data_IF_219689492342
#
_entry.id   IF_219689492342
#
_cell.length_a   1.000
_cell.length_b   1.000
_cell.length_c   1.000
_cell.angle_alpha   90.00
_cell.angle_beta   90.00
_cell.angle_gamma   90.00
#
_symmetry.space_group_name_H-M   'P 1'
#
loop_
_entity.id
_entity.type
_entity.pdbx_description
1 polymer ?
#
# COMPACT_ATOMS: atom_id res chain seq x y z
N UNK A 1 10.64 -24.76 -11.96
CA UNK A 1 11.83 -24.06 -11.59
C UNK A 1 11.60 -23.21 -11.63
N UNK A 2 11.98 -23.15 -9.76
CA UNK A 2 11.37 -22.10 -8.58
C UNK A 2 12.20 -20.87 -9.52
N UNK A 3 11.55 -19.76 -9.41
CA UNK A 3 12.17 -18.59 -9.90
C UNK A 3 11.37 -17.40 -8.74
N UNK A 4 12.27 -17.26 -7.93
CA UNK A 4 11.87 -15.84 -7.21
C UNK A 4 12.17 -15.08 -7.67
N UNK A 5 10.93 -14.51 -7.93
CA UNK A 5 10.57 -12.90 -8.74
C UNK A 5 10.46 -12.01 -7.46
N UNK A 6 11.18 -10.55 -7.10
CA UNK A 6 10.84 -9.30 -6.77
C UNK A 6 10.83 -8.74 -7.44
N UNK A 7 9.43 -8.01 -7.83
CA UNK A 7 9.32 -6.83 -8.85
C UNK A 7 9.99 -5.60 -8.31
N UNK A 8 10.15 -4.75 -9.58
CA UNK A 8 10.82 -3.61 -8.50
C UNK A 8 9.52 -2.72 -7.49
N UNK A 9 9.96 -2.34 -6.26
CA UNK A 9 9.16 -1.74 -5.53
C UNK A 9 9.08 0.08 -6.40
N UNK A 10 7.48 0.06 -6.64
CA UNK A 10 7.08 1.07 -6.86
C UNK A 10 6.45 2.22 -6.61
N UNK A 11 6.64 3.52 -6.37
CA UNK A 11 5.96 4.66 -5.71
C UNK A 11 4.77 4.98 -6.89
N UNK A 12 3.73 5.12 -6.17
CA UNK A 12 1.99 5.41 -7.16
C UNK A 12 2.35 6.75 -6.06
N UNK A 13 2.39 8.10 -7.25
CA UNK A 13 2.35 9.46 -7.10
C UNK A 13 1.19 10.06 -8.38
N UNK A 14 1.09 11.08 -7.51
CA UNK A 14 0.15 11.91 -8.45
C UNK A 14 0.85 12.83 -9.16
N UNK A 15 2.12 13.03 -8.44
CA UNK A 15 3.26 13.96 -9.84
C UNK A 15 3.63 13.43 -11.28
N UNK A 16 2.93 12.21 -10.89
CA UNK A 16 3.62 10.92 -11.98
C UNK A 16 2.08 10.46 -12.76
N UNK A 17 1.06 11.10 -12.08
CA UNK A 17 -0.37 11.17 -12.97
C UNK A 17 -1.03 9.21 -12.50
N UNK A 18 -0.53 8.95 -11.37
CA UNK A 18 -0.95 7.91 -10.84
C UNK A 18 -1.99 7.98 -9.72
N UNK A 19 -3.03 7.34 -9.51
CA UNK A 19 -3.92 7.25 -8.96
C UNK A 19 -4.13 6.40 -7.63
N UNK A 20 -4.32 6.62 -6.64
CA UNK A 20 -3.83 5.09 -5.21
C UNK A 20 -5.18 4.37 -5.52
N UNK A 21 -6.30 5.00 -5.49
CA UNK A 21 -7.75 4.19 -5.48
C UNK A 21 -7.85 3.81 -7.18
N UNK A 22 -7.15 4.06 -8.26
CA UNK A 22 -7.18 2.98 -9.28
C UNK A 22 -6.01 1.94 -9.24
N UNK A 23 -5.49 2.17 -8.71
CA UNK A 23 -4.32 1.12 -8.72
C UNK A 23 -4.74 -0.02 -7.79
N UNK A 24 -5.24 0.46 -6.32
CA UNK A 24 -6.06 -0.55 -5.26
C UNK A 24 -7.70 -1.04 -6.22
N UNK A 25 -8.04 -0.56 -7.06
CA UNK A 25 -9.41 -0.90 -8.19
C UNK A 25 -8.72 -2.14 -8.82
N UNK A 26 -7.48 -1.94 -9.58
CA UNK A 26 -7.32 -2.53 -10.26
C UNK A 26 -6.48 -4.04 -9.77
N UNK A 27 -5.91 -3.79 -8.58
CA UNK A 27 -5.23 -4.84 -8.03
C UNK A 27 -6.44 -5.94 -7.26
N UNK A 28 -7.35 -5.21 -6.33
CA UNK A 28 -8.28 -5.93 -6.17
C UNK A 28 -9.61 -6.44 -7.14
N UNK A 29 -9.78 -5.56 -8.89
CA UNK A 29 -10.42 -6.08 -9.14
C UNK A 29 -12.04 -6.01 -9.06
N UNK A 30 -11.90 -4.70 -8.49
CA UNK A 30 -12.53 -3.87 -7.99
C UNK A 30 -13.22 -2.77 -8.40
N UNK A 31 -14.46 -2.11 -8.21
CA UNK A 31 -15.02 -1.19 -8.57
C UNK A 31 -15.08 0.01 -7.17
N UNK A 32 -14.20 1.21 -7.24
CA UNK A 32 -13.68 1.83 -6.61
C UNK A 32 -14.07 3.51 -7.10
N UNK A 33 -14.71 4.11 -6.28
CA UNK A 33 -14.79 5.71 -6.16
C UNK A 33 -13.21 6.69 -5.77
N UNK A 34 -13.24 7.72 -6.18
CA UNK A 34 -11.93 8.82 -5.76
C UNK A 34 -12.65 9.80 -5.84
N UNK A 35 -12.73 10.34 -4.48
CA UNK A 35 -13.06 11.58 -3.77
C UNK A 35 -12.59 13.02 -4.35
N UNK A 36 -10.88 12.82 -4.70
CA UNK A 36 -10.00 13.47 -5.08
C UNK A 36 -10.23 14.07 -6.19
N UNK A 37 -10.88 13.18 -7.14
CA UNK A 37 -10.66 13.76 -8.91
C UNK A 37 -12.23 13.56 -9.25
N UNK A 38 -12.95 12.63 -8.39
CA UNK A 38 -14.22 12.78 -9.38
C UNK A 38 -14.52 11.53 -9.56
N UNK A 39 -13.91 10.43 -9.97
CA UNK A 39 -13.99 9.29 -11.39
C UNK A 39 -14.47 8.42 -10.22
N UNK A 40 -14.72 7.54 -10.89
CA UNK A 40 -15.00 5.78 -10.36
C UNK A 40 -14.28 5.14 -11.12
N UNK A 41 -13.36 4.08 -10.78
CA UNK A 41 -12.40 3.27 -11.05
C UNK A 41 -13.30 1.84 -11.16
N UNK A 42 -13.57 1.15 -12.42
CA UNK A 42 -14.57 0.22 -12.29
C UNK A 42 -13.37 -1.57 -12.86
N UNK A 43 -13.03 -2.08 -12.27
CA UNK A 43 -11.72 -2.87 -13.16
C UNK A 43 -12.97 -4.31 -12.14
N UNK A 44 -14.51 -4.59 -12.38
CA UNK A 44 -15.00 -5.93 -11.72
C UNK A 44 -15.08 -6.82 -13.54
N UNK A 45 -14.88 -6.43 -14.31
CA UNK A 45 -13.84 -7.21 -15.43
C UNK A 45 -12.66 -7.99 -15.70
N UNK A 46 -11.75 -7.96 -14.43
CA UNK A 46 -10.65 -8.54 -14.21
C UNK A 46 -10.79 -9.89 -13.92
N UNK A 47 -10.24 -10.67 -14.55
CA UNK A 47 -10.15 -12.14 -13.87
C UNK A 47 -9.06 -12.49 -13.33
N UNK A 48 -8.98 -13.82 -12.14
CA UNK A 48 -7.40 -14.09 -11.83
C UNK A 48 -7.40 -13.47 -10.32
N UNK A 49 -8.02 -13.01 -10.06
CA UNK A 49 -8.01 -12.37 -8.50
C UNK A 49 -8.28 -13.49 -7.60
N UNK A 50 -7.64 -14.21 -6.94
CA UNK A 50 -8.05 -15.19 -6.18
C UNK A 50 -8.03 -15.28 -4.75
N UNK A 51 -7.29 -13.66 -3.93
CA UNK A 51 -7.57 -13.47 -2.44
C UNK A 51 -7.21 -12.13 -2.69
N UNK A 52 -8.30 -10.94 -1.92
CA UNK A 52 -7.24 -9.86 -1.39
C UNK A 52 -7.93 -9.33 -0.12
N UNK A 53 -7.04 -8.71 0.37
CA UNK A 53 -7.53 -8.35 2.10
C UNK A 53 -6.96 -7.33 2.42
N UNK A 54 -7.30 -6.33 2.94
CA UNK A 54 -6.42 -4.92 3.48
C UNK A 54 -5.90 -5.27 5.06
N UNK A 55 -4.86 -5.61 5.21
CA UNK A 55 -3.89 -5.87 6.25
C UNK A 55 -4.06 -4.66 7.37
N UNK A 56 -4.34 -4.73 8.84
CA UNK A 56 -4.27 -3.25 9.50
C UNK A 56 -3.33 -3.52 10.44
N UNK A 57 -2.45 -2.45 10.70
CA UNK A 57 -1.52 -2.60 12.15
C UNK A 57 -2.86 -2.00 13.32
N UNK A 58 -2.66 -3.08 14.38
CA UNK A 58 -3.23 -2.96 15.66
C UNK A 58 -4.12 -1.70 16.50
N UNK A 59 -3.31 -0.48 15.75
CA UNK A 59 -3.87 0.49 16.32
C UNK A 59 -4.75 1.14 15.04
N UNK A 60 -4.92 1.01 14.39
CA UNK A 60 -5.83 1.35 13.06
C UNK A 60 -7.27 0.81 13.32
N UNK A 61 -8.16 2.17 12.74
CA UNK A 61 -9.41 2.13 12.55
C UNK A 61 -9.58 0.94 11.99
N UNK A 62 -10.79 0.07 12.13
CA UNK A 62 -11.56 -1.22 11.79
C UNK A 62 -12.11 -0.52 10.70
N UNK A 63 -12.68 0.48 10.25
CA UNK A 63 -12.90 0.98 8.91
C UNK A 63 -12.11 1.21 7.77
N UNK A 64 -10.69 0.84 8.21
CA UNK A 64 -9.36 0.93 7.03
C UNK A 64 -9.18 -0.74 6.69
N UNK A 65 -10.17 -1.80 6.90
CA UNK A 65 -10.42 -2.62 6.28
C UNK A 65 -10.93 -2.62 5.01
N UNK A 66 -11.78 -1.56 5.07
CA UNK A 66 -12.26 -1.36 3.76
C UNK A 66 -11.39 -0.74 2.77
N UNK A 67 -11.09 -1.36 1.80
CA UNK A 67 -9.85 -0.52 0.71
C UNK A 67 -10.41 1.11 0.44
N UNK A 68 -12.13 1.04 -0.20
CA UNK A 68 -12.47 2.39 -0.72
C UNK A 68 -12.40 3.60 0.92
N UNK A 69 -12.44 3.19 2.03
CA UNK A 69 -12.34 3.78 2.70
C UNK A 69 -10.71 4.32 2.92
N UNK A 70 -9.83 3.38 3.15
CA UNK A 70 -8.20 3.53 3.62
C UNK A 70 -7.76 4.17 2.48
N UNK A 71 -8.13 3.98 1.07
CA UNK A 71 -7.11 4.90 -0.10
C UNK A 71 -7.68 6.00 -0.11
N UNK A 72 -9.23 6.36 -0.41
CA UNK A 72 -9.66 8.11 0.28
C UNK A 72 -9.47 8.65 1.30
N UNK A 73 -9.04 7.89 2.02
CA UNK A 73 -8.26 9.01 3.72
C UNK A 73 -7.06 8.91 2.91
N UNK A 74 -5.70 8.26 2.53
CA UNK A 74 -4.86 8.43 1.81
C UNK A 74 -4.99 9.61 1.26
N UNK A 75 -5.80 9.76 -0.11
CA UNK A 75 -5.88 11.02 -0.99
C UNK A 75 -5.99 12.17 0.01
N UNK A 76 -7.20 12.45 0.98
CA UNK A 76 -7.42 13.45 1.67
C UNK A 76 -6.29 13.57 2.58
N UNK A 77 -5.77 13.09 3.18
CA UNK A 77 -4.23 13.36 3.96
C UNK A 77 -3.46 14.06 3.16
N UNK A 78 -3.04 13.75 1.95
CA UNK A 78 -1.96 14.38 1.23
C UNK A 78 -2.26 15.33 0.27
N UNK A 79 -1.94 16.59 0.63
CA UNK A 79 -2.70 17.88 -0.18
C UNK A 79 -1.71 18.38 -1.30
N UNK A 80 -1.02 17.84 -1.51
CA UNK A 80 0.33 18.23 -2.31
C UNK A 80 -0.02 17.63 -4.01
N UNK A 81 -0.41 18.50 -5.07
CA UNK A 81 -0.33 17.36 -6.40
C UNK A 81 0.50 16.53 -6.90
N UNK A 82 2.02 16.57 -5.93
CA UNK A 82 2.93 15.59 -6.15
C UNK A 82 3.50 15.02 -5.35
N UNK A 83 2.58 14.53 -4.51
CA UNK A 83 2.26 13.70 -3.29
C UNK A 83 2.33 12.67 -3.60
N UNK A 84 3.23 11.68 -2.65
CA UNK A 84 3.17 10.36 -2.87
C UNK A 84 2.29 9.88 -2.25
N UNK A 85 1.32 8.72 -2.87
CA UNK A 85 0.33 8.19 -1.98
C UNK A 85 0.80 6.81 -1.33
N UNK A 86 1.19 5.97 -2.23
CA UNK A 86 1.39 4.47 -1.89
C UNK A 86 2.78 4.24 -1.75
N UNK A 87 3.14 2.99 -1.49
CA UNK A 87 4.45 2.30 -2.45
C UNK A 87 3.54 0.89 -2.50
N UNK A 88 3.84 0.34 -4.32
CA UNK A 88 3.88 -1.41 -4.46
C UNK A 88 4.84 -1.72 -4.61
N UNK A 89 4.61 -3.26 -4.61
CA UNK A 89 5.14 -4.20 -5.12
C UNK A 89 4.76 -5.41 -5.32
N UNK A 90 5.74 -6.08 -6.25
CA UNK A 90 4.74 -7.51 -6.75
C UNK A 90 6.10 -8.34 -6.45
N UNK A 91 5.65 -10.10 -5.85
CA UNK A 91 5.86 -10.72 -5.88
C UNK A 91 5.83 -12.33 -6.36
N UNK A 92 6.76 -12.73 -7.31
CA UNK A 92 5.80 -14.51 -7.70
C UNK A 92 5.83 -15.04 -6.27
N UNK A 93 4.47 -16.25 -6.34
CA UNK A 93 4.34 -16.96 -5.69
C UNK A 93 4.91 -18.28 -6.09
N UNK A 94 5.04 -19.15 -5.34
CA UNK A 94 5.48 -20.26 -5.63
C UNK A 94 4.49 -21.50 -5.90
N UNK A 95 4.93 -22.12 -7.48
CA UNK A 95 3.54 -23.20 -8.04
C UNK A 95 3.47 -24.24 -7.25
N UNK A 96 4.47 -24.71 -6.30
CA UNK A 96 4.36 -26.07 -5.37
C UNK A 96 3.59 -26.17 -4.23
N UNK A 97 3.03 -24.47 -3.90
CA UNK A 97 2.05 -24.59 -2.51
C UNK A 97 1.02 -24.38 -3.37
N UNK A 98 0.06 -24.62 -2.10
CA UNK A 98 -1.46 -24.09 -2.12
C UNK A 98 -2.12 -22.91 -2.30
N UNK A 99 -2.68 -22.32 -2.48
CA UNK A 99 -3.43 -21.14 -2.21
C UNK A 99 -3.22 -20.54 -0.92
N UNK A 100 -3.59 -21.76 -0.05
CA UNK A 100 -3.66 -21.08 1.61
C UNK A 100 -1.90 -21.22 2.01
N UNK A 101 -0.94 -21.85 1.52
CA UNK A 101 0.20 -21.16 1.94
C UNK A 101 0.69 -20.24 1.26
N UNK A 102 0.26 -20.23 0.32
CA UNK A 102 1.19 -18.54 -0.30
C UNK A 102 0.14 -17.66 0.46
N UNK A 103 -0.88 -17.25 0.94
CA UNK A 103 -1.86 -16.63 1.20
C UNK A 103 -1.18 -16.17 2.61
N UNK A 104 -0.43 -17.68 3.53
CA UNK A 104 -0.13 -17.12 4.97
C UNK A 104 1.24 -16.58 4.92
N UNK A 105 2.19 -17.07 3.49
CA UNK A 105 3.35 -16.95 3.88
C UNK A 105 3.72 -14.85 3.39
N UNK A 106 2.85 -14.72 2.25
CA UNK A 106 2.73 -13.45 2.09
C UNK A 106 2.09 -12.49 3.33
N UNK A 107 1.17 -12.61 3.91
CA UNK A 107 0.52 -12.13 4.99
C UNK A 107 1.65 -12.24 6.12
N UNK A 108 2.31 -13.24 6.66
CA UNK A 108 3.25 -13.50 7.72
C UNK A 108 4.37 -12.31 7.23
N UNK A 109 4.87 -12.28 6.13
CA UNK A 109 5.96 -11.58 5.19
C UNK A 109 5.36 -9.84 5.83
N UNK A 110 4.23 -9.71 5.11
CA UNK A 110 3.94 -8.22 5.41
C UNK A 110 3.44 -7.76 6.69
N UNK A 111 3.18 -8.97 7.39
CA UNK A 111 2.99 -8.68 8.70
C UNK A 111 4.25 -7.98 9.40
N UNK A 112 5.07 -9.17 9.47
CA UNK A 112 6.45 -8.49 9.86
C UNK A 112 7.18 -7.63 9.48
N UNK A 113 7.40 -7.00 8.31
CA UNK A 113 7.96 -6.09 7.74
C UNK A 113 7.30 -4.91 7.67
N UNK A 114 6.03 -4.67 7.77
CA UNK A 114 5.29 -3.07 7.74
C UNK A 114 4.23 -3.29 8.60
N UNK A 115 3.30 -4.29 8.86
CA UNK A 115 2.27 -3.85 9.81
C UNK A 115 2.45 -4.12 11.08
N UNK A 116 3.28 -4.58 11.35
CA UNK A 116 3.96 -4.19 12.81
C UNK A 116 5.14 -3.30 13.05
N UNK A 117 5.20 -2.01 11.84
CA UNK A 117 6.26 -0.99 12.27
C UNK A 117 5.33 0.14 11.61
N UNK A 118 3.91 -0.30 11.87
CA UNK A 118 2.55 0.91 12.17
C UNK A 118 2.09 0.93 10.36
N UNK A 119 2.16 0.55 9.43
CA UNK A 119 1.85 0.47 8.00
C UNK A 119 0.58 -0.35 7.91
N UNK A 120 -0.37 -0.06 7.08
CA UNK A 120 -1.21 -0.42 6.33
C UNK A 120 -1.14 -1.35 5.27
N UNK A 121 -1.15 -2.02 4.40
CA UNK A 121 -1.60 -3.26 3.48
C UNK A 121 -2.59 -3.53 2.49
N UNK A 122 -2.53 -3.59 1.37
CA UNK A 122 -3.76 -4.08 0.71
C UNK A 122 -2.86 -4.90 -0.34
N UNK A 123 -3.21 -6.53 -0.08
CA UNK A 123 -2.64 -7.50 -0.52
C UNK A 123 -4.13 -8.10 -1.50
N UNK A 124 -3.16 -8.42 -2.93
CA UNK A 124 -3.92 -9.19 -3.94
C UNK A 124 -2.96 -10.15 -3.97
N UNK A 125 -4.02 -11.47 -4.49
CA UNK A 125 -3.12 -12.21 -4.95
C UNK A 125 -4.08 -12.52 -6.67
N UNK A 126 -3.03 -12.89 -7.50
CA UNK A 126 -3.42 -13.18 -9.12
C UNK A 126 -2.60 -14.04 -9.27
N UNK A 127 -3.71 -15.57 -10.16
CA UNK A 127 -3.39 -16.75 -10.25
C UNK A 127 -4.52 -16.93 -11.54
N UNK A 128 -3.63 -17.16 -12.95
CA UNK A 128 -4.48 -17.05 -13.73
C UNK A 128 -4.36 -18.75 -14.38
N UNK A 129 -3.64 -19.28 -13.47
CA UNK A 129 -3.09 -21.00 -14.07
C UNK A 129 -2.85 -21.19 -15.44
N UNK A 130 -1.93 -19.56 -15.48
CA UNK A 130 -0.85 -19.83 -16.32
C UNK A 130 0.37 -20.26 -16.10
N UNK A 131 0.36 -20.59 -14.54
CA UNK A 131 2.05 -20.88 -13.82
C UNK A 131 2.69 -19.90 -13.23
N UNK A 132 2.47 -18.89 -13.23
CA UNK A 132 2.72 -17.25 -12.58
C UNK A 132 1.61 -16.45 -11.89
N UNK A 133 1.47 -17.19 -10.36
CA UNK A 133 0.84 -17.04 -9.42
C UNK A 133 1.72 -16.03 -8.77
N UNK A 134 1.14 -14.33 -8.49
CA UNK A 134 1.75 -13.23 -8.14
C UNK A 134 0.82 -12.51 -7.01
N UNK A 135 1.40 -12.38 -5.83
CA UNK A 135 1.11 -11.01 -4.96
C UNK A 135 1.18 -9.65 -5.74
N UNK A 136 0.55 -8.41 -5.82
CA UNK A 136 0.55 -7.22 -5.38
C UNK A 136 0.30 -6.93 -3.74
N UNK A 137 1.49 -5.86 -3.54
CA UNK A 137 0.82 -5.50 -2.16
C UNK A 137 1.63 -3.93 -2.54
N UNK A 138 0.00 -3.57 -1.82
CA UNK A 138 -0.02 -1.89 -1.55
C UNK A 138 0.35 -1.39 -0.41
N UNK A 139 1.35 -0.22 0.19
CA UNK A 139 1.41 0.19 1.41
C UNK A 139 1.63 1.43 1.65
N UNK A 140 0.54 2.18 2.19
CA UNK A 140 0.61 3.40 2.60
C UNK A 140 2.09 3.96 2.80
N UNK A 141 2.26 5.43 2.69
CA UNK A 141 3.28 6.03 2.92
C UNK A 141 3.79 6.21 4.51
N UNK A 142 2.69 6.74 4.90
CA UNK A 142 2.81 6.97 6.48
C UNK A 142 2.32 5.74 7.62
N UNK A 143 2.99 5.86 8.48
CA UNK A 143 3.02 5.05 9.38
C UNK A 143 1.38 5.43 10.47
N UNK A 144 0.43 4.84 11.20
CA UNK A 144 0.18 5.04 12.04
C UNK A 144 0.19 5.71 13.72
N UNK A 145 -0.20 6.53 14.35
CA UNK A 145 0.11 6.69 15.41
C UNK A 145 -1.02 5.96 16.31
N UNK A 146 -0.87 5.56 18.09
CA UNK A 146 -1.43 4.67 19.03
C UNK A 146 -3.03 5.50 18.93
N UNK A 147 -3.62 6.39 18.17
CA UNK A 147 -4.49 7.15 18.34
C UNK A 147 -5.35 6.57 16.81
N UNK A 148 -4.38 5.78 15.54
CA UNK A 148 -5.33 5.67 14.43
C UNK A 148 -4.91 6.48 13.58
N UNK A 149 -4.03 7.65 13.54
CA UNK A 149 -4.00 8.62 12.37
C UNK A 149 -2.85 8.30 12.07
N UNK A 150 -2.87 9.03 10.47
CA UNK A 150 -1.25 9.40 10.12
C UNK A 150 -0.42 9.67 10.29
N UNK A 151 1.07 9.53 11.20
CA UNK A 151 2.47 10.44 11.46
C UNK A 151 2.40 11.15 9.79
N UNK A 152 3.57 12.31 10.50
CA UNK A 152 4.35 12.68 9.34
C UNK A 152 5.04 12.06 8.82
N UNK A 153 5.03 11.78 7.27
CA UNK A 153 6.21 11.07 6.56
C UNK A 153 7.86 11.54 7.02
N UNK A 154 8.15 12.85 7.48
CA UNK A 154 9.20 13.41 7.70
C UNK A 154 8.80 13.82 9.02
N UNK A 155 10.25 14.13 10.02
CA UNK A 155 10.50 14.91 10.91
C UNK A 155 11.70 15.82 10.07
N UNK A 156 11.55 17.04 10.45
CA UNK A 156 12.27 18.50 10.18
C UNK A 156 12.74 18.81 12.04
N UNK A 157 14.36 18.72 11.81
CA UNK A 157 14.72 19.58 12.74
C UNK A 157 15.56 20.32 12.07
N UNK A 158 15.58 21.85 12.06
CA UNK A 158 16.31 23.24 12.49
C UNK A 158 16.99 23.12 13.30
N UNK A 159 18.37 23.06 12.38
CA UNK A 159 19.98 23.66 13.68
C UNK A 159 20.11 25.06 13.39
N UNK A 160 19.71 25.93 14.42
CA UNK A 160 19.44 27.23 14.28
C UNK A 160 21.21 27.59 14.71
N UNK A 161 22.16 28.30 14.08
CA UNK A 161 23.25 29.16 14.47
C UNK A 161 23.13 30.23 14.80
N UNK A 162 23.81 30.84 15.63
CA UNK A 162 23.80 32.16 15.48
C UNK A 162 24.86 32.92 14.60
N UNK A 163 24.97 33.80 14.88
CA UNK A 163 26.33 35.13 13.72
C UNK A 163 27.52 34.21 13.45
N UNK A 164 27.67 34.05 14.68
CA UNK A 164 29.44 33.21 14.59
C UNK A 164 29.42 31.51 15.05
N UNK A 165 28.36 31.35 14.17
CA UNK A 165 28.19 29.61 13.47
C UNK A 165 28.14 28.50 14.96
N UNK A 166 28.32 28.97 16.14
CA UNK A 166 27.62 28.17 17.02
C UNK A 166 26.08 28.10 17.37
N UNK A 167 26.15 26.87 17.39
CA UNK A 167 24.87 26.27 17.98
C UNK A 167 24.20 26.73 18.89
N UNK A 168 22.58 27.70 19.51
CA UNK A 168 22.26 27.70 20.05
C UNK A 168 21.36 26.74 20.70
N UNK A 169 22.10 25.89 21.69
CA UNK A 169 21.58 25.12 22.40
C UNK A 169 20.37 25.27 23.45
#
# INVERSE_FOLDING_TARGET
>A
MSIYHFGQMKVISRGTGRSVIASSAYISGEKLYNEYDGLTHDYTRKQGVVFSEVMLPENAKDEWKNRQILWNEVEKIEKSKVSQLARSFEVGLQTEFTLEENIKLIKEYVKDNFIDKGMCADICIHDKSDGNPHAHVMLTMRKNDEQGKFLPKAEKQYLCRNDKGDEKI
#
